data_IF_704522354883
#
_entry.id   IF_704522354883
#
_cell.length_a   1.000
_cell.length_b   1.000
_cell.length_c   1.000
_cell.angle_alpha   90.00
_cell.angle_beta   90.00
_cell.angle_gamma   90.00
#
_symmetry.space_group_name_H-M   'P 1'
#
loop_
_entity.id
_entity.type
_entity.pdbx_description
1 polymer ?
#
# COMPACT_ATOMS: atom_id res chain seq x y z
N UNK A 1 -16.17 -5.62 8.59
CA UNK A 1 -15.40 -6.52 9.83
C UNK A 1 -15.54 -5.87 10.75
N UNK A 2 -15.68 -5.83 12.33
CA UNK A 2 -15.56 -5.46 13.69
C UNK A 2 -14.22 -6.10 14.27
N UNK A 3 -13.37 -4.84 14.54
CA UNK A 3 -12.05 -5.78 14.90
C UNK A 3 -11.93 -5.21 16.39
N UNK A 4 -11.94 -5.62 17.43
CA UNK A 4 -12.29 -4.83 18.88
C UNK A 4 -11.11 -4.68 19.12
N UNK A 5 -11.14 -3.36 19.80
CA UNK A 5 -10.53 -2.13 19.94
C UNK A 5 -9.87 -1.26 18.65
N UNK A 6 -10.03 -1.80 17.74
CA UNK A 6 -9.58 -0.97 16.51
C UNK A 6 -11.01 -0.36 15.60
N UNK A 7 -12.36 -0.95 16.06
CA UNK A 7 -13.01 -0.75 14.99
C UNK A 7 -13.71 -1.21 13.86
N UNK A 8 -14.45 -0.97 13.25
CA UNK A 8 -15.20 -1.07 11.82
C UNK A 8 -14.28 -1.00 10.74
N UNK A 9 -13.60 -1.92 10.29
CA UNK A 9 -13.33 -2.15 8.87
C UNK A 9 -13.68 -2.06 7.48
N UNK A 10 -14.11 -1.84 6.66
CA UNK A 10 -14.30 -1.84 5.73
C UNK A 10 -14.15 -1.33 3.97
N UNK A 11 -13.25 -2.06 3.76
CA UNK A 11 -12.27 -1.72 2.56
C UNK A 11 -12.70 -1.96 1.33
N UNK A 12 -12.37 -0.90 -0.17
CA UNK A 12 -12.84 -0.93 -0.82
C UNK A 12 -11.13 -0.74 -2.16
N UNK A 13 -10.45 0.04 -1.10
CA UNK A 13 -8.84 0.05 -2.05
C UNK A 13 -7.90 -0.23 -1.93
N UNK A 14 -6.95 -0.47 -2.08
CA UNK A 14 -5.42 -0.93 -1.70
C UNK A 14 -4.56 -0.09 -2.55
N UNK A 15 -4.04 1.14 -1.67
CA UNK A 15 -3.31 2.07 -2.35
C UNK A 15 -1.69 2.10 -2.10
N UNK A 16 -0.91 1.04 -2.54
CA UNK A 16 0.55 1.12 -3.13
C UNK A 16 1.16 1.95 -3.48
N UNK A 17 2.94 1.64 -2.59
CA UNK A 17 3.92 2.47 -3.27
C UNK A 17 4.27 1.83 -4.03
N UNK A 18 5.71 1.78 -5.20
CA UNK A 18 6.26 0.80 -6.22
C UNK A 18 7.82 0.30 -5.43
N UNK A 19 8.01 1.10 -5.16
CA UNK A 19 10.08 1.30 -5.36
C UNK A 19 10.13 1.09 -4.17
N UNK A 20 11.08 -0.17 -3.16
CA UNK A 20 10.99 -0.79 -1.93
C UNK A 20 9.61 -0.66 -1.21
N UNK A 21 8.54 -1.13 -2.08
CA UNK A 21 7.31 -2.15 -1.14
C UNK A 21 6.99 -3.12 -2.15
N UNK A 22 6.76 -2.74 -3.96
CA UNK A 22 6.45 -4.39 -4.31
C UNK A 22 7.43 -4.62 -5.28
N UNK A 23 8.02 -3.80 -5.38
CA UNK A 23 9.57 -3.62 -6.17
C UNK A 23 10.67 -3.14 -5.69
N UNK A 24 12.21 -3.72 -5.61
CA UNK A 24 13.25 -3.40 -5.55
C UNK A 24 13.93 -3.80 -6.88
N UNK A 25 14.99 -2.08 -6.74
CA UNK A 25 15.47 -1.73 -7.99
C UNK A 25 14.54 -2.02 -9.27
N UNK A 26 13.47 -1.29 -9.24
CA UNK A 26 12.34 -1.21 -9.67
C UNK A 26 12.00 -2.68 -11.05
N UNK A 27 12.45 -4.20 -9.88
CA UNK A 27 11.59 -5.33 -10.39
C UNK A 27 10.59 -5.46 -9.92
N UNK A 28 9.19 -5.79 -9.96
CA UNK A 28 8.83 -6.38 -9.33
C UNK A 28 9.01 -8.07 -8.09
N UNK A 29 8.72 -7.36 -7.25
CA UNK A 29 9.19 -8.81 -6.51
C UNK A 29 8.59 -10.47 -6.62
N UNK A 30 8.57 -11.09 -6.63
CA UNK A 30 7.80 -12.72 -6.45
C UNK A 30 6.86 -12.78 -5.73
N UNK A 31 5.77 -13.56 -6.65
CA UNK A 31 4.59 -13.32 -5.63
C UNK A 31 3.86 -12.60 -5.44
N UNK A 32 4.12 -10.89 -6.11
CA UNK A 32 3.25 -9.52 -6.03
C UNK A 32 2.10 -10.42 -7.23
N UNK A 33 2.46 -10.73 -8.09
CA UNK A 33 1.59 -10.34 -9.58
C UNK A 33 0.52 -10.98 -9.48
N UNK A 34 0.48 -12.39 -8.98
CA UNK A 34 -0.23 -13.87 -8.53
C UNK A 34 -0.94 -13.40 -6.98
N UNK A 35 -0.74 -12.38 -5.97
CA UNK A 35 -1.65 -11.84 -5.01
C UNK A 35 -2.31 -10.93 -6.00
N UNK A 36 -1.49 -9.71 -6.39
CA UNK A 36 -2.54 -9.01 -7.08
C UNK A 36 -3.73 -9.35 -8.13
N UNK A 37 -3.76 -10.33 -8.64
CA UNK A 37 -4.97 -11.17 -9.64
C UNK A 37 -6.07 -11.39 -8.51
N UNK A 38 -5.29 -12.12 -7.40
CA UNK A 38 -6.84 -12.83 -6.63
C UNK A 38 -6.96 -11.54 -5.62
N UNK A 39 -6.55 -10.57 -4.99
CA UNK A 39 -6.73 -8.57 -4.93
C UNK A 39 -7.85 -8.14 -5.59
N UNK A 40 -7.89 -8.15 -6.76
CA UNK A 40 -8.83 -7.49 -8.22
C UNK A 40 -9.72 -7.91 -7.61
N UNK A 41 -10.38 -9.33 -7.21
CA UNK A 41 -11.81 -9.57 -7.42
C UNK A 41 -12.61 -9.11 -6.30
N UNK A 42 -11.73 -8.38 -4.83
CA UNK A 42 -12.45 -7.90 -4.03
C UNK A 42 -12.59 -6.70 -3.57
N UNK A 43 -10.81 -6.09 -4.14
CA UNK A 43 -10.23 -4.36 -4.10
C UNK A 43 -10.15 -3.90 -5.45
N UNK A 44 -10.29 -2.60 -5.31
CA UNK A 44 -9.54 -1.93 -6.28
C UNK A 44 -8.10 -1.39 -6.27
N UNK A 45 -7.58 -1.93 -6.61
CA UNK A 45 -5.93 -1.76 -6.60
C UNK A 45 -5.33 -0.59 -7.32
N UNK A 46 -4.37 0.10 -6.69
CA UNK A 46 -3.90 1.42 -7.05
C UNK A 46 -2.04 1.29 -7.02
N UNK A 47 -1.36 1.39 -7.63
CA UNK A 47 0.02 2.15 -7.77
C UNK A 47 0.53 3.23 -8.09
N UNK A 48 0.86 3.97 -6.52
CA UNK A 48 1.41 5.56 -6.60
C UNK A 48 3.00 5.97 -6.45
N UNK A 49 2.99 6.26 -8.11
CA UNK A 49 4.59 6.35 -7.90
C UNK A 49 5.16 7.36 -8.90
N UNK A 50 6.11 8.30 -8.45
CA UNK A 50 6.51 9.12 -9.56
C UNK A 50 7.22 8.43 -10.77
N UNK A 51 6.94 7.12 -10.76
CA UNK A 51 7.79 6.65 -11.92
C UNK A 51 8.73 6.92 -13.10
N UNK A 52 9.47 7.61 -13.01
CA UNK A 52 10.84 8.64 -13.52
C UNK A 52 10.67 8.31 -15.23
N UNK A 53 11.09 6.58 -14.71
CA UNK A 53 11.97 6.13 -16.12
C UNK A 53 10.57 5.07 -16.92
N UNK A 54 9.45 5.20 -16.46
CA UNK A 54 8.46 4.15 -16.81
C UNK A 54 8.12 2.92 -16.47
N UNK A 55 9.15 2.35 -15.65
CA UNK A 55 9.28 1.16 -15.14
C UNK A 55 8.57 0.38 -14.50
N UNK A 56 7.59 1.27 -13.61
CA UNK A 56 6.43 0.70 -12.77
C UNK A 56 5.47 0.47 -13.74
N UNK A 57 4.85 1.38 -14.56
CA UNK A 57 3.78 0.93 -15.99
C UNK A 57 4.03 -0.28 -16.70
N UNK A 58 5.45 -0.38 -16.66
CA UNK A 58 6.35 -1.74 -17.63
C UNK A 58 5.72 -2.99 -16.89
N UNK A 59 6.44 -2.94 -15.68
CA UNK A 59 6.30 -3.89 -14.76
C UNK A 59 5.04 -4.67 -14.39
N UNK A 60 4.23 -3.45 -14.28
CA UNK A 60 2.67 -4.06 -13.86
C UNK A 60 1.57 -3.95 -15.38
N UNK A 61 1.74 -3.85 -16.70
CA UNK A 61 1.22 -3.35 -17.71
C UNK A 61 0.22 -4.42 -17.63
N UNK A 62 0.11 -5.54 -17.53
CA UNK A 62 -0.63 -6.86 -17.17
C UNK A 62 -1.04 -7.19 -16.30
N UNK A 63 -1.04 -6.51 -15.33
CA UNK A 63 -1.80 -6.75 -14.07
C UNK A 63 -3.21 -5.68 -13.59
N UNK A 64 -4.04 -6.48 -12.74
CA UNK A 64 -5.42 -5.60 -12.36
C UNK A 64 -5.07 -4.37 -12.00
N UNK A 65 -3.99 -3.74 -12.02
CA UNK A 65 -3.78 -2.61 -10.85
C UNK A 65 -3.65 -0.76 -12.22
N UNK A 66 -4.28 -0.23 -11.52
CA UNK A 66 -4.04 1.03 -12.12
C UNK A 66 -2.87 1.71 -11.32
N UNK A 67 -1.68 2.51 -12.47
CA UNK A 67 -0.73 3.05 -12.09
C UNK A 67 -1.34 4.66 -11.95
N UNK A 68 -0.92 5.22 -11.23
CA UNK A 68 -1.07 6.43 -10.81
C UNK A 68 0.10 7.04 -10.65
N UNK A 69 0.34 8.01 -12.03
CA UNK A 69 1.92 8.62 -12.15
C UNK A 69 1.91 9.98 -11.55
N UNK A 70 2.53 10.20 -10.61
CA UNK A 70 2.51 11.62 -9.75
C UNK A 70 3.12 12.75 -10.54
N UNK A 71 2.66 13.26 -11.20
CA UNK A 71 3.39 15.00 -11.76
C UNK A 71 3.37 16.31 -10.95
N UNK A 72 4.56 16.62 -11.06
CA UNK A 72 4.42 18.22 -11.04
C UNK A 72 5.53 18.67 -9.88
N UNK A 73 5.43 20.15 -9.70
CA UNK A 73 6.60 20.41 -8.43
C UNK A 73 5.70 20.09 -7.08
N UNK A 74 4.49 19.33 -6.81
CA UNK A 74 4.24 19.14 -5.36
C UNK A 74 5.25 18.00 -4.53
N UNK A 75 5.35 17.84 -3.22
CA UNK A 75 5.19 17.16 -2.65
C UNK A 75 5.19 15.97 -3.12
N UNK A 76 5.70 15.06 -3.21
CA UNK A 76 4.92 13.32 -2.89
C UNK A 76 4.06 13.08 -2.32
N UNK A 77 4.95 13.54 -0.53
CA UNK A 77 3.79 12.56 0.24
C UNK A 77 2.81 13.30 0.17
N UNK A 78 2.41 15.02 0.07
CA UNK A 78 0.71 15.40 -0.24
C UNK A 78 0.59 15.01 -1.24
N UNK A 79 0.90 14.54 -2.24
CA UNK A 79 0.20 14.10 -3.82
C UNK A 79 -0.27 12.42 -3.44
N UNK A 80 0.16 11.82 -2.83
CA UNK A 80 -0.06 10.28 -2.19
C UNK A 80 -1.04 10.29 -1.23
N UNK A 81 -0.75 11.31 -0.46
CA UNK A 81 -1.76 11.38 0.79
C UNK A 81 -3.62 12.04 -0.02
N UNK A 82 -3.46 12.92 -0.41
CA UNK A 82 -4.56 13.26 -1.53
C UNK A 82 -5.42 12.57 -2.40
N UNK A 83 -4.16 11.37 -3.03
CA UNK A 83 -4.72 10.55 -3.59
C UNK A 83 -5.92 9.32 -2.87
N UNK A 84 -5.13 9.00 -1.85
CA UNK A 84 -6.33 8.20 -0.76
C UNK A 84 -7.63 8.89 -0.08
N UNK A 85 -7.32 10.41 0.33
CA UNK A 85 -8.19 11.06 0.75
C UNK A 85 -9.51 11.55 -0.58
N UNK A 86 -9.33 11.48 -1.80
CA UNK A 86 -10.37 11.25 -2.92
C UNK A 86 -10.55 9.84 -3.34
N UNK A 87 -10.32 8.69 -2.77
CA UNK A 87 -10.70 7.95 -2.65
C UNK A 87 -11.75 7.52 -1.32
N UNK A 88 -11.90 7.94 -0.50
CA UNK A 88 -12.44 8.08 0.78
C UNK A 88 -11.23 7.02 1.58
N UNK A 89 -10.87 7.71 2.58
CA UNK A 89 -8.81 7.19 3.36
C UNK A 89 -10.33 6.35 4.49
N UNK A 90 -11.33 6.56 5.23
CA UNK A 90 -11.50 5.42 5.73
C UNK A 90 -11.92 3.85 5.15
N UNK A 91 -11.96 3.67 4.13
CA UNK A 91 -12.61 2.58 2.81
C UNK A 91 -11.16 2.32 2.25
N UNK A 92 -10.13 2.88 2.77
CA UNK A 92 -8.47 2.44 1.89
C UNK A 92 -7.92 1.88 2.88
N UNK A 93 -7.30 0.99 1.95
CA UNK A 93 -5.72 0.30 2.85
C UNK A 93 -4.15 0.82 2.16
N UNK A 94 -3.56 0.74 2.90
CA UNK A 94 -2.11 1.76 2.20
C UNK A 94 -1.46 1.01 2.54
N UNK A 95 0.08 0.68 1.51
CA UNK A 95 1.26 0.11 1.79
C UNK A 95 2.13 0.80 1.59
N UNK A 96 3.11 1.15 2.34
CA UNK A 96 4.65 1.84 1.95
C UNK A 96 5.72 1.50 2.67
N UNK A 97 6.98 2.37 2.52
CA UNK A 97 7.87 1.96 2.88
C UNK A 97 8.74 3.51 3.41
N UNK A 98 8.42 4.41 2.63
CA UNK A 98 9.44 5.81 2.58
C UNK A 98 8.84 6.88 2.79
N UNK A 99 9.47 7.37 3.83
CA UNK A 99 9.45 8.66 4.12
C UNK A 99 7.98 9.77 3.21
N UNK A 100 8.04 9.83 2.15
CA UNK A 100 7.25 10.09 1.24
C UNK A 100 5.31 9.12 1.38
N UNK A 101 5.51 8.65 2.60
CA UNK A 101 4.57 7.31 2.25
C UNK A 101 4.07 7.78 3.78
N UNK A 102 4.43 8.71 4.53
CA UNK A 102 3.74 8.98 6.41
C UNK A 102 2.31 9.23 6.26
N UNK A 103 2.20 10.33 4.87
CA UNK A 103 0.67 10.94 5.42
C UNK A 103 0.17 9.81 4.59
N UNK A 104 0.12 9.12 3.88
CA UNK A 104 -1.13 8.32 3.08
C UNK A 104 -1.30 7.37 3.91
N UNK A 105 -0.26 6.53 4.60
CA UNK A 105 -0.21 5.91 5.76
C UNK A 105 -1.54 6.06 7.23
N UNK A 106 -0.92 7.24 7.40
CA UNK A 106 -1.44 7.94 8.72
C UNK A 106 -3.21 7.82 8.02
N UNK A 107 -3.43 8.52 7.04
CA UNK A 107 -4.97 8.83 6.52
C UNK A 107 -5.49 7.65 6.19
N UNK A 108 -4.72 6.53 5.73
CA UNK A 108 -5.59 5.20 5.28
C UNK A 108 -6.31 4.41 6.91
N UNK A 109 -7.24 4.08 6.30
CA UNK A 109 -8.26 2.86 7.13
C UNK A 109 -7.07 2.48 8.16
N UNK A 110 -6.31 1.28 6.91
CA UNK A 110 -5.25 0.62 7.62
C UNK A 110 -4.11 0.75 6.94
N UNK A 111 -2.93 0.94 7.49
CA UNK A 111 -1.76 2.02 7.00
C UNK A 111 -0.49 0.48 7.70
N UNK A 112 0.21 0.03 6.33
CA UNK A 112 1.04 -1.10 6.55
C UNK A 112 2.28 -0.54 6.05
N UNK A 113 2.88 -0.76 6.79
CA UNK A 113 4.41 -0.34 5.79
C UNK A 113 5.42 -1.76 6.07
N UNK A 114 6.30 -1.89 5.20
CA UNK A 114 7.16 -2.83 4.68
C UNK A 114 8.63 -2.34 4.42
N UNK A 115 9.24 -3.47 5.58
CA UNK A 115 10.82 -3.69 5.98
C UNK A 115 11.56 -4.35 4.85
N UNK A 116 11.62 -3.62 3.54
CA UNK A 116 12.58 -4.35 2.59
C UNK A 116 14.29 -3.80 2.54
N UNK A 117 14.56 -4.31 1.49
CA UNK A 117 16.00 -3.98 1.33
C UNK A 117 16.24 -2.24 1.33
N UNK A 118 15.41 -1.71 0.77
CA UNK A 118 15.70 -0.31 1.06
C UNK A 118 15.15 0.20 2.32
N UNK A 119 14.56 -0.47 3.37
CA UNK A 119 14.23 -0.20 4.71
C UNK A 119 13.24 0.44 4.82
N UNK A 120 12.67 1.25 6.23
CA UNK A 120 11.29 1.96 5.95
C UNK A 120 11.70 2.96 6.95
N UNK A 121 11.24 4.25 6.68
CA UNK A 121 11.55 5.37 7.60
C UNK A 121 10.97 5.54 8.89
N UNK A 122 11.42 5.88 9.71
CA UNK A 122 11.35 5.86 11.69
C UNK A 122 9.90 6.79 11.37
N UNK A 123 9.61 7.72 10.58
CA UNK A 123 8.04 8.37 10.50
C UNK A 123 7.00 7.99 9.61
N UNK A 124 7.18 6.58 9.07
CA UNK A 124 6.40 5.85 8.53
C UNK A 124 6.13 4.74 9.02
N UNK A 125 6.72 3.93 10.22
CA UNK A 125 7.02 3.02 10.64
C UNK A 125 5.91 3.56 11.89
N UNK A 126 6.17 4.95 12.75
CA UNK A 126 5.84 5.11 13.48
C UNK A 126 4.07 5.47 13.63
N UNK A 127 3.57 5.82 12.61
CA UNK A 127 2.15 6.17 11.96
C UNK A 127 1.67 4.93 11.33
N UNK A 128 2.16 3.63 11.04
CA UNK A 128 1.73 2.54 10.30
C UNK A 128 0.87 1.58 11.71
N UNK A 129 -0.33 0.97 10.88
CA UNK A 129 -0.35 0.32 12.17
C UNK A 129 -0.14 -0.94 12.16
N UNK A 130 0.39 -1.47 10.84
CA UNK A 130 1.27 -2.58 10.65
C UNK A 130 2.49 -2.64 10.50
N UNK A 131 3.54 -3.47 10.41
CA UNK A 131 4.49 -3.54 9.97
C UNK A 131 5.12 -5.31 9.59
N UNK A 132 5.32 -5.55 8.37
CA UNK A 132 5.95 -6.64 7.92
C UNK A 132 6.99 -6.53 7.69
N UNK A 133 7.66 -7.64 7.10
CA UNK A 133 9.39 -7.57 6.38
C UNK A 133 9.16 -8.61 5.51
N UNK A 134 7.92 -8.74 4.66
CA UNK A 134 7.96 -9.27 3.36
C UNK A 134 6.38 -8.66 2.64
N UNK A 135 6.76 -8.31 1.06
CA UNK A 135 5.71 -8.07 0.80
C UNK A 135 4.52 -8.99 0.38
N UNK A 136 4.60 -10.27 0.38
CA UNK A 136 3.83 -11.11 0.58
C UNK A 136 3.15 -11.23 1.39
N UNK A 137 3.36 -11.28 2.53
CA UNK A 137 3.16 -10.93 4.06
C UNK A 137 1.98 -9.93 3.94
N UNK A 138 2.25 -8.24 3.51
CA UNK A 138 1.39 -7.35 3.63
C UNK A 138 0.11 -7.50 2.76
N UNK A 139 0.37 -8.34 1.93
CA UNK A 139 -0.40 -8.36 1.44
C UNK A 139 -1.87 -9.36 1.12
N UNK A 140 -1.06 -10.56 1.62
CA UNK A 140 -1.49 -11.36 2.40
C UNK A 140 -2.68 -11.33 4.04
N UNK A 141 -2.56 -10.46 4.31
CA UNK A 141 -3.51 -9.49 5.26
C UNK A 141 -4.42 -9.26 4.77
N UNK A 142 -4.65 -9.03 3.21
CA UNK A 142 -6.25 -8.49 2.76
C UNK A 142 -6.28 -9.28 1.96
N UNK A 143 -5.99 -10.59 1.41
CA UNK A 143 -6.80 -11.99 1.34
C UNK A 143 -6.85 -13.21 2.32
N UNK A 144 -6.25 -13.09 3.25
CA UNK A 144 -7.07 -13.25 4.75
C UNK A 144 -7.18 -13.08 5.62
N UNK A 145 -8.41 -11.69 6.12
CA UNK A 145 -8.60 -10.87 6.98
C UNK A 145 -9.04 -11.18 8.39
N UNK A 146 -9.01 -12.89 8.50
CA UNK A 146 -8.97 -13.02 10.25
C UNK A 146 -7.41 -12.73 10.63
N UNK A 147 -6.13 -12.74 9.73
CA UNK A 147 -4.99 -12.21 10.24
C UNK A 147 -4.69 -10.91 10.63
N UNK A 148 -5.22 -9.97 9.56
CA UNK A 148 -5.65 -8.46 9.72
C UNK A 148 -5.82 -8.66 11.37
N UNK A 149 -7.48 -9.29 11.28
CA UNK A 149 -8.15 -8.63 12.79
C UNK A 149 -7.45 -9.24 13.90
N UNK A 150 -6.01 -10.46 13.67
CA UNK A 150 -5.62 -11.16 14.56
C UNK A 150 -4.53 -9.94 15.06
N UNK A 151 -3.52 -9.41 14.09
CA UNK A 151 -2.83 -8.33 14.71
C UNK A 151 -3.45 -7.07 15.28
N UNK A 152 -4.91 -6.12 14.41
CA UNK A 152 -5.40 -5.41 14.71
C UNK A 152 -6.05 -5.07 16.32
N UNK A 153 -6.80 -6.73 16.59
CA UNK A 153 -7.29 -6.12 17.88
C UNK A 153 -6.94 -5.82 19.05
N UNK A 154 -6.99 -5.40 19.80
CA UNK A 154 -6.70 -4.82 21.01
C UNK A 154 -7.54 -5.03 22.89
#
# INVERSE_FOLDING_TARGET
>A
MEIPGFGEIRLKSLVMDYNGTLAVGGQLLPGVAERLQVLSSHLSLFVVTADTFGTAKDQLRNLPVEVVVLQGAESQTKAKRAFVRKLDAKQVAAIGNGRNDRLMLADARVGVTVILQEGASPQTLGVANIVVTEIGDALDLFLHPLRLKATLRG
#
